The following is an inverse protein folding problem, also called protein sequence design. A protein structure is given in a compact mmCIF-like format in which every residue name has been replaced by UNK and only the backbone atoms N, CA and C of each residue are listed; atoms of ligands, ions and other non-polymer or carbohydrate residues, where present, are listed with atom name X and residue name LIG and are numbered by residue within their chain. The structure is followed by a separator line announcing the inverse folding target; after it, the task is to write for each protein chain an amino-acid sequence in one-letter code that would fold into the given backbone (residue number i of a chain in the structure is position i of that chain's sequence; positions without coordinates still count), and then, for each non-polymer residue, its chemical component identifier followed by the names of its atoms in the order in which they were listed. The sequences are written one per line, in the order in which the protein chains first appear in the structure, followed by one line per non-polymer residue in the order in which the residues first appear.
data_IF_734486285920
#
_entry.id   IF_734486285920
#
_cell.length_a   1.000
_cell.length_b   1.000
_cell.length_c   1.000
_cell.angle_alpha   90.00
_cell.angle_beta   90.00
_cell.angle_gamma   90.00
#
_symmetry.space_group_name_H-M   'P 1'
#
loop_
_entity.id
_entity.type
_entity.pdbx_description
1 polymer ?
#
# COMPACT_ATOMS: atom_id res chain seq x y z
N UNK A 1 -22.07 2.46 -6.52
CA UNK A 1 -20.78 2.38 -7.02
C UNK A 1 -19.89 1.60 -6.73
N UNK A 2 -19.38 0.29 -7.20
CA UNK A 2 -18.66 -0.28 -7.13
C UNK A 2 -17.28 0.24 -7.08
N UNK A 3 -16.69 0.01 -6.08
CA UNK A 3 -14.93 0.65 -5.38
C UNK A 3 -14.63 -0.08 -6.18
N UNK A 4 -14.08 -0.62 -7.17
CA UNK A 4 -12.47 -1.24 -7.76
C UNK A 4 -11.29 -1.62 -6.76
N UNK A 5 -10.97 -2.60 -6.89
CA UNK A 5 -9.55 -2.98 -5.88
C UNK A 5 -8.26 -1.64 -6.24
N UNK A 6 -7.87 -1.41 -5.67
CA UNK A 6 -6.20 -0.53 -5.49
C UNK A 6 -5.20 -1.65 -5.93
N UNK A 7 -4.82 -1.78 -7.38
CA UNK A 7 -3.32 -2.47 -7.57
C UNK A 7 -2.15 -1.75 -6.58
N UNK A 8 -1.46 -2.56 -5.99
CA UNK A 8 -0.26 -2.02 -5.06
C UNK A 8 0.97 -2.90 -5.56
N UNK A 9 1.74 -2.68 -5.21
CA UNK A 9 3.63 -3.52 -4.87
C UNK A 9 3.49 -3.47 -3.63
N UNK A 10 3.84 -4.75 -3.27
CA UNK A 10 3.97 -5.36 -1.73
C UNK A 10 5.81 -5.28 -1.66
N UNK A 11 6.00 -4.59 -1.13
CA UNK A 11 8.12 -4.38 -0.37
C UNK A 11 7.82 -4.94 1.14
N UNK A 12 8.41 -6.56 0.43
CA UNK A 12 8.39 -6.71 2.52
C UNK A 12 10.48 -7.27 2.51
N UNK A 13 11.00 -7.08 3.51
CA UNK A 13 12.53 -7.40 3.84
C UNK A 13 12.68 -8.78 3.40
N UNK A 14 13.87 -8.92 2.57
CA UNK A 14 14.25 -10.13 2.13
C UNK A 14 13.51 -11.16 0.39
N UNK A 15 12.46 -10.22 1.00
CA UNK A 15 11.43 -11.06 -0.40
C UNK A 15 11.49 -10.11 -2.04
N UNK A 16 11.08 -10.58 -3.32
CA UNK A 16 11.08 -10.31 -4.09
C UNK A 16 9.57 -9.48 -3.95
N UNK A 17 9.45 -8.05 -4.61
CA UNK A 17 8.45 -7.44 -4.40
C UNK A 17 6.91 -8.38 -5.61
N UNK A 18 5.72 -7.65 -4.89
CA UNK A 18 4.61 -8.57 -5.62
C UNK A 18 3.51 -7.90 -5.81
N UNK A 19 3.18 -7.76 -6.97
CA UNK A 19 1.69 -6.82 -7.44
C UNK A 19 0.68 -7.83 -6.75
N UNK A 20 -0.05 -7.23 -6.12
CA UNK A 20 -1.64 -7.29 -5.16
C UNK A 20 -2.78 -6.54 -6.17
N UNK A 21 -4.22 -6.72 -5.51
CA UNK A 21 -5.29 -5.93 -5.66
C UNK A 21 -5.33 -5.92 -4.28
N UNK A 22 -5.75 -4.71 -3.20
CA UNK A 22 -6.19 -4.67 -2.60
C UNK A 22 -7.44 -3.84 -2.46
N UNK A 23 -8.73 -3.80 -0.74
CA UNK A 23 -9.32 -3.10 -0.83
C UNK A 23 -9.15 -1.29 -0.80
N UNK A 24 -9.64 -0.67 -1.52
CA UNK A 24 -8.92 0.86 -1.13
C UNK A 24 -9.92 1.18 0.28
N UNK A 25 -9.65 0.75 1.20
CA UNK A 25 -9.71 1.36 2.73
C UNK A 25 -8.69 1.11 3.66
N UNK A 26 -8.55 2.27 4.51
CA UNK A 26 -7.62 2.43 5.70
C UNK A 26 -7.20 1.13 6.51
N UNK A 27 -8.51 0.14 6.62
CA UNK A 27 -8.29 -1.17 7.13
C UNK A 27 -7.68 -1.88 6.75
N UNK A 28 -8.08 -2.07 5.24
CA UNK A 28 -7.26 -3.23 4.39
C UNK A 28 -5.36 -2.67 4.41
N UNK A 29 -5.41 -1.36 4.06
CA UNK A 29 -4.10 -0.83 3.78
C UNK A 29 -3.27 -0.97 5.22
N UNK A 30 -3.81 -0.65 6.24
CA UNK A 30 -3.12 -0.86 7.58
C UNK A 30 -2.76 -2.39 8.12
N UNK A 31 -3.77 -3.55 7.32
CA UNK A 31 -3.56 -5.02 7.45
C UNK A 31 -2.57 -5.61 6.71
N UNK A 32 -2.24 -4.96 5.26
CA UNK A 32 -0.92 -4.88 4.78
C UNK A 32 0.34 -4.88 5.23
N UNK A 33 0.45 -3.63 5.97
CA UNK A 33 1.55 -3.08 6.53
C UNK A 33 1.69 -3.49 7.84
N UNK A 34 0.96 -4.41 8.49
CA UNK A 34 0.91 -4.63 9.59
C UNK A 34 1.14 -3.66 11.24
N UNK A 35 0.53 -2.25 10.52
CA UNK A 35 0.26 -1.40 11.90
C UNK A 35 -0.36 0.14 11.49
N UNK A 36 -0.19 0.73 11.76
CA UNK A 36 -0.77 2.07 12.20
C UNK A 36 0.10 2.77 10.73
N UNK A 37 -0.20 3.33 9.46
CA UNK A 37 0.14 3.96 8.49
C UNK A 37 0.97 5.18 8.23
N UNK A 38 1.56 5.49 7.57
CA UNK A 38 2.74 7.06 6.77
C UNK A 38 2.23 6.73 5.77
N UNK A 39 2.31 7.54 4.96
CA UNK A 39 2.40 8.00 3.53
C UNK A 39 3.16 9.26 3.45
N UNK A 40 4.63 8.43 2.59
CA UNK A 40 5.40 9.26 2.09
C UNK A 40 5.41 9.20 0.83
N UNK A 41 5.81 10.68 0.25
CA UNK A 41 5.91 11.25 -1.28
C UNK A 41 6.99 11.60 -1.54
N UNK A 42 8.16 10.53 -1.62
CA UNK A 42 9.11 10.98 -2.24
C UNK A 42 9.76 11.46 -3.07
N UNK A 43 7.94 11.16 -4.86
CA UNK A 43 8.95 11.61 -5.80
C UNK A 43 7.95 12.74 -5.92
N UNK A 44 8.10 12.86 -7.70
CA UNK A 44 7.12 14.07 -8.33
C UNK A 44 5.64 13.35 -8.73
N UNK A 45 5.97 12.38 -9.04
CA UNK A 45 4.94 11.39 -9.99
C UNK A 45 3.75 11.15 -8.99
N UNK A 46 2.55 10.62 -9.10
CA UNK A 46 1.49 10.32 -8.19
C UNK A 46 1.49 8.89 -7.73
N UNK A 47 2.68 8.58 -7.01
CA UNK A 47 2.69 7.71 -6.28
C UNK A 47 3.19 8.05 -4.83
N UNK A 48 2.75 6.76 -3.95
CA UNK A 48 3.70 7.01 -2.87
C UNK A 48 3.71 5.80 -2.00
N UNK A 49 4.50 5.59 -1.04
CA UNK A 49 4.61 5.21 -0.03
C UNK A 49 4.10 4.88 0.94
N UNK A 50 3.01 3.50 1.13
CA UNK A 50 2.55 3.43 2.26
C UNK A 50 3.13 2.29 3.52
N UNK A 51 3.43 3.03 4.36
CA UNK A 51 4.43 1.78 5.26
C UNK A 51 3.74 2.13 6.70
N UNK A 52 4.23 1.28 7.48
CA UNK A 52 4.00 0.82 9.10
C UNK A 52 4.76 2.40 9.72
N UNK A 53 4.38 2.78 10.72
CA UNK A 53 4.94 4.36 11.29
C UNK A 53 5.48 3.74 12.65
#
# INVERSE_FOLDING_TARGET
MRRMPMKVLIVEPGKYPREADIEHTLEAEQAVVGGTIEAVYPWRDSACIVCNA
#
